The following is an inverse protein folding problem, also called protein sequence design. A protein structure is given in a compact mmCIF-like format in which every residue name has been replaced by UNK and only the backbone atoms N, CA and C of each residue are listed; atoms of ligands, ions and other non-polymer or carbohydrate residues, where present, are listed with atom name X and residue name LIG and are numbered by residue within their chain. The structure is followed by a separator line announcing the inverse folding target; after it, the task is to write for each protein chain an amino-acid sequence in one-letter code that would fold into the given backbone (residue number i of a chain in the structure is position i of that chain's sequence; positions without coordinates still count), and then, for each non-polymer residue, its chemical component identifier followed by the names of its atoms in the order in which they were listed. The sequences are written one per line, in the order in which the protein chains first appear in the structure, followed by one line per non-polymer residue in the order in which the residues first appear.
data_IF_424290661266
#
_entry.id   IF_424290661266
#
_cell.length_a   1.000
_cell.length_b   1.000
_cell.length_c   1.000
_cell.angle_alpha   90.00
_cell.angle_beta   90.00
_cell.angle_gamma   90.00
#
_symmetry.space_group_name_H-M   'P 1'
#
loop_
_entity.id
_entity.type
_entity.pdbx_description
1 polymer ?
#
# COMPACT_ATOMS: atom_id res chain seq x y z
N UNK A 1 38.22 14.38 25.31
CA UNK A 1 38.36 12.88 24.80
C UNK A 1 36.88 12.28 25.12
N UNK A 2 36.90 11.29 26.39
CA UNK A 2 35.85 10.71 26.63
C UNK A 2 34.35 11.10 25.99
N UNK A 3 34.14 12.10 25.95
CA UNK A 3 33.02 12.89 25.58
C UNK A 3 32.56 12.25 23.95
N UNK A 4 34.04 12.32 23.33
CA UNK A 4 33.94 12.88 22.00
C UNK A 4 33.75 11.00 21.30
N UNK A 5 34.37 10.73 22.09
CA UNK A 5 34.31 8.22 21.88
C UNK A 5 32.67 8.38 22.09
N UNK A 6 32.01 8.75 23.26
CA UNK A 6 30.97 8.17 23.65
C UNK A 6 30.08 9.00 22.60
N UNK A 7 30.26 10.21 21.92
CA UNK A 7 29.12 10.56 20.63
C UNK A 7 29.70 9.99 18.99
N UNK A 8 30.84 9.09 19.06
CA UNK A 8 31.28 8.75 17.76
C UNK A 8 30.30 7.44 18.06
N UNK A 9 30.62 6.97 19.37
CA UNK A 9 29.67 5.64 19.74
C UNK A 9 28.32 5.83 19.37
N UNK A 10 27.66 6.69 19.73
CA UNK A 10 26.22 6.56 19.55
C UNK A 10 25.56 7.22 17.82
N UNK A 11 26.44 7.94 17.65
CA UNK A 11 26.68 8.44 15.99
C UNK A 11 26.58 7.06 15.09
N UNK A 12 27.25 5.81 15.59
CA UNK A 12 27.73 5.05 14.51
C UNK A 12 26.43 3.70 15.04
N UNK A 13 25.74 4.10 16.06
CA UNK A 13 24.70 3.18 16.43
C UNK A 13 23.79 3.73 16.29
N UNK A 14 22.67 5.18 15.80
CA UNK A 14 22.28 5.70 15.15
C UNK A 14 22.01 5.33 13.81
N UNK A 15 23.57 5.27 13.15
CA UNK A 15 23.29 4.65 11.79
C UNK A 15 22.79 3.20 11.53
N UNK A 16 23.28 2.56 12.28
CA UNK A 16 22.51 1.14 12.13
C UNK A 16 21.15 0.82 12.42
N UNK A 17 20.57 1.65 13.22
CA UNK A 17 18.97 1.78 13.22
C UNK A 17 18.43 2.27 12.05
N UNK A 18 19.48 3.61 11.49
CA UNK A 18 18.47 3.80 10.20
C UNK A 18 18.60 3.24 8.89
N UNK A 19 19.58 2.28 8.99
CA UNK A 19 19.99 1.32 8.14
C UNK A 19 18.61 -0.04 8.50
N UNK A 20 18.63 -0.50 9.63
CA UNK A 20 17.63 -1.52 9.66
C UNK A 20 16.29 -0.93 9.61
N UNK A 21 15.68 0.26 9.78
CA UNK A 21 14.95 1.03 9.32
C UNK A 21 14.36 1.02 8.10
N UNK A 22 15.49 1.35 7.42
CA UNK A 22 15.50 1.43 5.43
C UNK A 22 15.11 -0.05 5.27
N UNK A 23 15.84 -0.96 5.88
CA UNK A 23 15.13 -2.08 5.68
C UNK A 23 13.45 -2.79 5.44
N UNK A 24 13.16 -2.42 6.41
CA UNK A 24 11.75 -2.41 6.91
C UNK A 24 10.97 -1.89 6.29
N UNK A 25 11.45 -0.78 6.10
CA UNK A 25 10.33 0.39 4.35
C UNK A 25 10.40 -0.37 3.56
N UNK A 26 11.55 -0.79 2.89
CA UNK A 26 11.65 -1.58 1.82
C UNK A 26 10.76 -2.89 1.46
N UNK A 27 10.98 -3.50 2.90
CA UNK A 27 10.01 -4.68 2.73
C UNK A 27 8.14 -4.74 3.17
N UNK A 28 8.06 -3.31 3.35
CA UNK A 28 6.38 -2.42 3.73
C UNK A 28 6.17 -2.02 2.39
N UNK A 29 7.20 -1.90 1.49
CA UNK A 29 6.98 -1.38 0.00
C UNK A 29 6.61 -2.34 -1.03
N UNK A 30 6.92 -3.40 -0.45
CA UNK A 30 6.90 -4.80 -1.32
C UNK A 30 5.91 -5.20 -1.68
N UNK A 31 5.53 -5.60 0.23
CA UNK A 31 4.48 -5.79 0.76
C UNK A 31 2.99 -4.81 0.24
N UNK A 32 2.80 -4.19 -0.09
CA UNK A 32 1.70 -2.82 -0.89
C UNK A 32 1.74 -3.20 -1.93
N UNK A 33 2.90 -3.54 -2.90
CA UNK A 33 2.76 -3.77 -4.22
C UNK A 33 2.40 -5.10 -4.47
N UNK A 34 1.90 -6.29 -3.34
CA UNK A 34 1.22 -7.25 -3.07
C UNK A 34 -0.38 -7.10 -3.13
N UNK A 35 -0.77 -6.29 -2.55
CA UNK A 35 -1.90 -5.83 -1.79
C UNK A 35 -2.32 -5.25 -3.60
N UNK A 36 -1.70 -4.37 -4.25
CA UNK A 36 -2.10 -3.79 -5.34
C UNK A 36 -2.67 -4.78 -6.26
N UNK A 37 -1.61 -5.94 -6.82
CA UNK A 37 -2.11 -7.09 -7.23
C UNK A 37 -3.20 -7.79 -7.48
N UNK A 38 -3.69 -8.02 -5.36
CA UNK A 38 -4.77 -8.73 -5.27
C UNK A 38 -5.96 -7.57 -5.76
N UNK A 39 -5.46 -6.12 -5.27
CA UNK A 39 -6.83 -5.57 -5.59
C UNK A 39 -6.90 -5.47 -7.07
N UNK A 40 -6.03 -5.46 -7.92
CA UNK A 40 -6.61 -5.42 -9.60
C UNK A 40 -6.99 -6.56 -9.66
N UNK A 41 -6.63 -8.07 -9.50
CA UNK A 41 -7.27 -9.01 -9.68
C UNK A 41 -8.72 -9.08 -8.72
N UNK A 42 -8.92 -8.64 -7.95
CA UNK A 42 -10.63 -8.42 -6.92
C UNK A 42 -11.51 -7.29 -7.98
N UNK A 43 -10.42 -6.43 -8.75
CA UNK A 43 -11.38 -5.03 -9.43
C UNK A 43 -11.57 -6.54 -11.24
N UNK A 44 -10.88 -6.85 -11.44
CA UNK A 44 -11.27 -7.90 -12.88
C UNK A 44 -11.93 -9.05 -12.77
N UNK A 45 -12.04 -9.80 -11.21
CA UNK A 45 -13.12 -10.63 -10.91
C UNK A 45 -14.62 -9.71 -10.92
N UNK A 46 -14.57 -8.42 -10.25
CA UNK A 46 -15.86 -8.19 -10.01
C UNK A 46 -16.74 -7.52 -11.20
N UNK A 47 -15.64 -6.91 -12.14
CA UNK A 47 -15.55 -6.40 -13.64
C UNK A 47 -16.20 -7.66 -14.95
N UNK A 48 -15.87 -8.89 -14.59
CA UNK A 48 -16.27 -9.91 -15.07
C UNK A 48 -17.54 -10.54 -14.65
N UNK A 49 -17.79 -10.47 -13.02
CA UNK A 49 -18.94 -10.94 -12.54
C UNK A 49 -19.98 -9.99 -13.14
N UNK A 50 -19.71 -8.59 -13.03
CA UNK A 50 -20.67 -7.93 -13.34
C UNK A 50 -21.45 -8.42 -15.07
N UNK A 51 -20.31 -8.55 -16.13
CA UNK A 51 -20.59 -8.71 -17.58
C UNK A 51 -21.41 -10.27 -17.34
N UNK A 52 -21.50 -11.54 -16.65
CA UNK A 52 -21.97 -12.57 -16.23
C UNK A 52 -23.57 -12.19 -16.01
N UNK A 53 -23.22 -11.23 -14.55
CA UNK A 53 -24.44 -10.62 -14.27
C UNK A 53 -25.56 -9.86 -14.89
N UNK A 54 -24.99 -9.25 -15.89
CA UNK A 54 -25.55 -8.59 -17.01
C UNK A 54 -26.53 -9.62 -18.21
N UNK A 55 -25.71 -10.39 -18.39
CA UNK A 55 -25.82 -11.21 -19.19
C UNK A 55 -27.65 -12.41 -19.02
N UNK A 56 -27.17 -12.63 -17.58
CA UNK A 56 -28.16 -13.49 -16.79
C UNK A 56 -30.02 -12.51 -16.63
N UNK A 57 -28.97 -10.87 -16.37
CA UNK A 57 -30.43 -9.91 -16.24
C UNK A 57 -30.93 -10.15 -17.70
N UNK A 58 -30.63 -10.09 -18.75
CA UNK A 58 -31.08 -10.26 -20.11
C UNK A 58 -31.89 -11.81 -19.97
N UNK A 59 -31.18 -12.84 -20.25
CA UNK A 59 -31.71 -13.89 -20.13
C UNK A 59 -32.85 -13.95 -18.74
N UNK A 60 -33.26 -13.35 -17.70
CA UNK A 60 -34.02 -13.61 -16.57
C UNK A 60 -35.21 -12.77 -17.53
N UNK A 61 -34.96 -11.31 -18.14
CA UNK A 61 -36.25 -10.49 -19.21
C UNK A 61 -36.75 -11.74 -20.14
N UNK A 62 -36.31 -12.20 -20.82
CA UNK A 62 -36.37 -13.00 -21.78
C UNK A 62 -37.42 -14.27 -21.59
N UNK A 63 -36.92 -14.70 -20.05
CA UNK A 63 -38.28 -15.93 -19.60
C UNK A 63 -39.03 -15.28 -18.81
N UNK A 64 -39.36 -14.10 -18.96
CA UNK A 64 -40.35 -13.53 -18.63
C UNK A 64 -41.11 -13.57 -17.08
N UNK A 65 -42.30 -14.10 -16.75
CA UNK A 65 -42.97 -14.98 -15.92
C UNK A 65 -42.27 -15.52 -14.67
N UNK A 66 -41.70 -16.27 -15.79
CA UNK A 66 -40.78 -17.51 -14.92
C UNK A 66 -38.95 -17.23 -14.95
N UNK A 67 -38.40 -15.53 -15.09
CA UNK A 67 -37.49 -14.97 -14.78
C UNK A 67 -37.62 -14.58 -13.28
N UNK A 68 -38.94 -14.27 -12.94
CA UNK A 68 -38.49 -13.23 -12.09
C UNK A 68 -38.14 -13.40 -10.54
N UNK A 69 -37.93 -14.56 -10.39
CA UNK A 69 -36.85 -14.60 -8.98
C UNK A 69 -35.15 -14.49 -9.48
N UNK A 70 -34.85 -14.89 -10.61
CA UNK A 70 -33.71 -15.03 -11.24
C UNK A 70 -33.16 -13.27 -10.96
N UNK A 71 -34.19 -12.40 -11.94
CA UNK A 71 -33.80 -10.95 -11.92
C UNK A 71 -33.68 -10.68 -10.35
N UNK A 72 -34.29 -11.07 -9.82
CA UNK A 72 -34.17 -10.96 -7.80
C UNK A 72 -32.65 -11.13 -7.65
N UNK A 73 -32.42 -12.25 -7.65
CA UNK A 73 -31.35 -12.87 -7.70
C UNK A 73 -29.99 -11.99 -8.06
N UNK A 74 -30.09 -11.67 -9.51
CA UNK A 74 -29.15 -11.13 -10.30
C UNK A 74 -28.62 -9.20 -9.79
N UNK A 75 -30.23 -8.38 -9.42
CA UNK A 75 -29.92 -7.32 -9.08
C UNK A 75 -29.39 -7.71 -7.51
N UNK A 76 -29.50 -8.15 -6.89
CA UNK A 76 -28.93 -8.40 -5.49
C UNK A 76 -27.16 -8.12 -5.26
N UNK A 77 -27.15 -9.36 -6.40
CA UNK A 77 -26.04 -9.57 -6.96
C UNK A 77 -24.95 -8.46 -7.49
N UNK A 78 -25.23 -7.59 -8.25
CA UNK A 78 -24.73 -6.54 -8.97
C UNK A 78 -24.44 -5.69 -7.71
N UNK A 79 -25.63 -5.60 -6.81
CA UNK A 79 -25.41 -4.45 -5.43
C UNK A 79 -23.49 -4.87 -4.53
N UNK A 80 -24.10 -6.31 -4.99
CA UNK A 80 -22.48 -7.20 -3.83
C UNK A 80 -21.16 -6.41 -5.04
N UNK A 81 -21.64 -6.76 -6.24
CA UNK A 81 -20.55 -6.38 -6.59
C UNK A 81 -19.91 -4.90 -7.35
N UNK A 82 -21.13 -3.79 -6.86
CA UNK A 82 -20.83 -2.52 -7.00
C UNK A 82 -19.91 -2.40 -5.81
N UNK A 83 -20.51 -2.85 -4.18
CA UNK A 83 -20.03 -2.47 -3.11
C UNK A 83 -18.49 -2.98 -2.98
N UNK A 84 -18.19 -4.27 -3.23
CA UNK A 84 -16.87 -4.84 -3.88
C UNK A 84 -15.65 -4.09 -4.47
N UNK A 85 -15.96 -3.32 -5.26
CA UNK A 85 -15.27 -2.54 -6.49
C UNK A 85 -15.28 -0.69 -5.52
N UNK A 86 -16.06 -0.59 -4.67
CA UNK A 86 -15.97 0.63 -3.94
C UNK A 86 -15.22 0.41 -2.89
N UNK A 87 -15.40 -0.83 -2.58
CA UNK A 87 -14.17 -1.29 -1.16
C UNK A 87 -12.87 -0.76 -1.92
N UNK A 88 -12.46 -1.94 -3.10
CA UNK A 88 -11.21 -1.71 -3.63
C UNK A 88 -11.10 -0.32 -3.94
N UNK A 89 -11.77 0.29 -4.06
CA UNK A 89 -11.14 1.54 -4.57
C UNK A 89 -10.90 2.34 -3.34
N UNK A 90 -11.13 2.14 -2.41
CA UNK A 90 -11.10 2.55 -0.84
C UNK A 90 -9.76 1.99 -0.36
N UNK A 91 -9.21 0.96 -0.80
CA UNK A 91 -8.05 0.58 -0.44
C UNK A 91 -6.77 1.08 -1.42
N UNK A 92 -7.37 0.91 -2.43
CA UNK A 92 -6.57 1.72 -3.39
C UNK A 92 -6.24 3.24 -2.82
N UNK A 93 -6.47 3.84 -2.41
CA UNK A 93 -6.77 5.64 -1.63
C UNK A 93 -5.11 5.37 -0.27
N UNK A 94 -5.71 3.97 0.54
CA UNK A 94 -5.19 3.78 1.40
C UNK A 94 -4.16 3.71 1.34
N UNK A 95 -3.71 2.72 0.48
CA UNK A 95 -2.36 2.11 -0.18
C UNK A 95 -1.40 3.38 -1.20
N UNK A 96 -2.42 4.74 -1.84
CA UNK A 96 -1.62 5.92 -2.06
C UNK A 96 -0.90 6.12 -0.76
N UNK A 97 -1.56 6.27 0.24
CA UNK A 97 -1.03 7.18 1.43
C UNK A 97 0.31 6.22 2.47
N UNK A 98 -0.27 4.74 2.49
CA UNK A 98 1.15 4.11 3.29
C UNK A 98 2.28 4.30 1.99
N UNK A 99 2.39 4.38 0.86
CA UNK A 99 3.33 4.69 -0.20
C UNK A 99 3.97 5.90 0.31
N UNK A 100 2.74 7.35 0.20
CA UNK A 100 3.31 8.49 0.17
C UNK A 100 4.20 8.51 1.75
N UNK A 101 3.71 7.60 2.71
CA UNK A 101 4.27 7.84 4.39
C UNK A 101 5.68 7.33 4.21
N UNK A 102 5.47 5.98 3.60
CA UNK A 102 6.79 5.52 3.33
C UNK A 102 8.01 5.83 2.55
N UNK A 103 8.11 6.95 1.45
CA UNK A 103 8.55 7.90 0.61
C UNK A 103 9.60 9.31 1.75
N UNK A 104 8.44 9.70 2.30
CA UNK A 104 8.48 10.12 3.57
C UNK A 104 9.23 9.87 4.60
N UNK A 105 9.23 8.71 5.10
CA UNK A 105 10.16 7.79 6.65
C UNK A 105 11.58 8.04 5.49
N UNK A 106 11.58 7.37 4.34
CA UNK A 106 12.75 7.26 3.41
C UNK A 106 13.35 8.49 3.53
N UNK A 107 13.45 9.60 3.27
CA UNK A 107 13.41 10.47 2.80
C UNK A 107 14.28 11.40 4.19
N UNK A 108 13.41 11.51 5.04
CA UNK A 108 13.87 11.57 6.54
C UNK A 108 14.79 10.71 7.41
N UNK A 109 14.73 9.55 6.90
CA UNK A 109 16.41 8.56 6.77
C UNK A 109 17.41 9.36 6.15
N UNK A 110 17.58 9.37 4.89
CA UNK A 110 18.63 10.10 4.08
C UNK A 110 19.34 11.30 4.77
N UNK A 111 18.80 12.55 5.04
CA UNK A 111 18.36 13.84 5.53
C UNK A 111 19.34 13.33 6.76
N UNK A 112 18.49 12.41 7.83
CA UNK A 112 19.34 11.95 9.50
C UNK A 112 20.79 11.55 8.98
N UNK A 113 20.98 10.37 8.26
CA UNK A 113 22.35 9.94 7.37
C UNK A 113 23.34 11.00 6.76
N UNK A 114 22.69 11.93 6.07
CA UNK A 114 23.69 13.19 5.75
C UNK A 114 24.02 14.09 6.88
N UNK A 115 23.20 14.62 7.83
CA UNK A 115 23.44 15.19 8.85
C UNK A 115 24.71 14.30 9.86
N UNK A 116 24.59 13.18 9.72
CA UNK A 116 25.55 12.01 10.71
C UNK A 116 26.84 12.54 10.38
N UNK A 117 26.52 11.93 9.01
CA UNK A 117 28.41 12.28 8.06
C UNK A 117 28.96 13.61 8.35
N UNK A 118 27.93 14.78 7.49
CA UNK A 118 28.60 15.96 7.82
C UNK A 118 28.72 16.03 9.60
N UNK A 119 28.38 15.85 10.48
CA UNK A 119 28.76 16.02 12.14
C UNK A 119 30.09 15.34 11.85
N UNK A 120 30.25 13.96 11.56
CA UNK A 120 31.61 13.17 11.63
C UNK A 120 33.04 14.01 11.26
N UNK A 121 32.11 14.15 9.80
CA UNK A 121 33.67 15.40 8.98
C UNK A 121 34.00 16.62 9.70
N UNK A 122 33.16 17.39 10.34
CA UNK A 122 33.19 18.25 11.52
C UNK A 122 34.48 17.93 12.56
N UNK A 123 34.15 16.99 12.79
CA UNK A 123 34.84 16.25 14.19
C UNK A 123 36.27 16.00 14.13
N UNK A 124 36.47 15.25 12.87
CA UNK A 124 37.70 15.10 12.26
C UNK A 124 38.54 16.32 12.01
N UNK A 125 37.97 17.46 11.64
CA UNK A 125 38.55 18.46 11.16
C UNK A 125 39.38 19.64 12.11
N UNK A 126 38.55 19.30 13.57
CA UNK A 126 38.66 20.13 15.18
C UNK A 126 39.70 19.50 15.90
N UNK A 127 39.76 17.48 15.32
CA UNK A 127 40.79 17.08 16.09
C UNK A 127 42.41 17.01 15.40
#
# INVERSE_FOLDING_TARGET
MRQIHALRGSSEETKKYIEDMQYVIVDLESKITLIEVVLQTITNISAQTNLLALNASIEAARAGEHGKGLAVCVQKGRKLIEQSVQTADRVKETISDFQTGSRQAVNQMEKHTATLMSRRMLSKKRA
#
